data_IF_075155998619
#
_entry.id   IF_075155998619
#
_cell.length_a   1.000
_cell.length_b   1.000
_cell.length_c   1.000
_cell.angle_alpha   90.00
_cell.angle_beta   90.00
_cell.angle_gamma   90.00
#
_symmetry.space_group_name_H-M   'P 1'
#
loop_
_entity.id
_entity.type
_entity.pdbx_description
1 polymer ?
#
# COMPACT_ATOMS: atom_id res chain seq x y z
N UNK A 1 3.93 -9.43 -8.59
CA UNK A 1 3.20 -8.71 -7.52
C UNK A 1 1.47 -8.00 -7.52
N UNK A 2 1.54 -7.27 -8.16
CA UNK A 2 0.47 -6.76 -8.54
C UNK A 2 -0.83 -7.75 -9.17
N UNK A 3 -0.21 -8.68 -10.09
CA UNK A 3 -1.04 -9.59 -10.67
C UNK A 3 -1.81 -10.87 -9.91
N UNK A 4 -2.11 -10.63 -8.11
CA UNK A 4 -2.81 -11.85 -7.61
C UNK A 4 -3.88 -11.22 -7.54
N UNK A 5 -4.76 -9.89 -6.86
CA UNK A 5 -5.43 -9.05 -6.99
C UNK A 5 -6.33 -9.64 -8.39
N UNK A 6 -6.22 -9.19 -9.41
CA UNK A 6 -6.69 -8.94 -10.94
C UNK A 6 -7.29 -10.50 -10.80
N UNK A 7 -6.71 -11.59 -10.25
CA UNK A 7 -7.09 -12.96 -10.69
C UNK A 7 -8.54 -13.35 -9.57
N UNK A 8 -9.14 -12.76 -8.70
CA UNK A 8 -10.09 -12.45 -8.35
C UNK A 8 -11.30 -12.09 -8.84
N UNK A 9 -11.00 -10.99 -9.76
CA UNK A 9 -12.17 -10.25 -10.76
C UNK A 9 -13.57 -10.01 -10.31
N UNK A 10 -12.90 -9.57 -8.79
CA UNK A 10 -14.36 -8.75 -8.39
C UNK A 10 -15.32 -8.15 -9.17
N UNK A 11 -15.78 -7.99 -9.42
CA UNK A 11 -16.50 -6.62 -10.67
C UNK A 11 -17.42 -5.59 -9.82
N UNK A 12 -17.10 -4.29 -9.79
CA UNK A 12 -17.75 -3.05 -9.67
C UNK A 12 -18.48 -2.21 -10.71
N UNK A 13 -19.63 -2.83 -11.17
CA UNK A 13 -20.16 -2.12 -12.19
C UNK A 13 -20.43 -0.84 -12.55
N UNK A 14 -20.61 -0.10 -11.05
CA UNK A 14 -20.64 1.48 -10.74
C UNK A 14 -19.27 2.04 -10.95
N UNK A 15 -17.98 1.65 -10.86
CA UNK A 15 -17.10 1.91 -11.29
C UNK A 15 -16.27 1.81 -12.33
N UNK A 16 -15.51 3.06 -12.76
CA UNK A 16 -15.19 3.54 -14.29
C UNK A 16 -14.12 1.61 -14.59
N UNK A 17 -13.72 1.84 -13.66
CA UNK A 17 -12.58 0.84 -13.82
C UNK A 17 -13.20 -0.54 -14.03
N UNK A 18 -14.46 -1.28 -13.57
CA UNK A 18 -15.11 -2.24 -13.97
C UNK A 18 -14.78 -3.19 -12.81
N UNK A 19 -14.09 -3.17 -11.55
CA UNK A 19 -13.44 -4.18 -11.13
C UNK A 19 -13.25 -3.56 -9.72
N UNK A 20 -12.94 -3.98 -8.83
CA UNK A 20 -12.83 -3.91 -7.29
C UNK A 20 -10.88 -3.33 -7.46
N UNK A 21 -10.45 -2.41 -7.07
CA UNK A 21 -9.26 -2.08 -6.90
C UNK A 21 -8.55 -1.94 -5.22
N UNK A 22 -7.34 -2.51 -4.98
CA UNK A 22 -7.06 -2.44 -3.79
C UNK A 22 -5.60 -1.24 -3.56
N UNK A 23 -5.37 -0.33 -3.21
CA UNK A 23 -4.54 0.58 -2.54
C UNK A 23 -3.90 -0.23 -1.46
N UNK A 24 -2.53 -0.46 -1.55
CA UNK A 24 -1.51 -0.94 -0.31
C UNK A 24 -0.30 -0.09 0.32
N UNK A 25 -0.36 0.15 1.36
CA UNK A 25 1.10 1.03 1.80
C UNK A 25 1.24 0.01 3.06
N UNK A 26 2.37 -0.33 2.87
CA UNK A 26 3.27 -1.14 3.73
C UNK A 26 4.84 -0.20 4.29
N UNK A 27 5.01 -1.05 5.48
CA UNK A 27 6.29 -0.44 6.36
C UNK A 27 6.77 -2.08 6.73
N UNK A 28 8.72 -2.12 6.74
CA UNK A 28 9.15 -3.11 7.19
C UNK A 28 9.70 -2.67 8.47
N UNK A 29 10.07 -3.04 9.85
CA UNK A 29 10.86 -2.18 10.82
C UNK A 29 11.53 -3.57 11.65
N UNK A 30 12.91 -3.08 11.68
CA UNK A 30 13.94 -4.17 12.74
C UNK A 30 13.32 -3.68 13.92
N UNK A 31 13.09 -4.60 15.22
CA UNK A 31 13.01 -4.58 16.54
C UNK A 31 14.40 -4.08 16.70
N UNK A 32 14.32 -2.73 17.53
CA UNK A 32 15.38 -1.78 18.02
C UNK A 32 14.63 -1.38 18.81
N UNK A 33 15.39 -0.88 19.85
CA UNK A 33 15.17 -0.22 20.99
C UNK A 33 14.22 1.18 20.92
N UNK A 34 14.77 1.74 20.13
CA UNK A 34 13.69 2.65 19.63
C UNK A 34 12.98 2.70 18.22
N UNK A 35 12.46 1.56 18.29
CA UNK A 35 11.27 1.21 17.24
C UNK A 35 9.79 0.49 17.79
N UNK A 36 8.77 1.58 18.26
CA UNK A 36 7.99 1.08 18.65
C UNK A 36 6.49 0.87 17.73
N UNK A 37 5.68 -0.05 17.87
CA UNK A 37 5.05 -0.51 16.97
C UNK A 37 3.92 0.48 15.87
N UNK A 38 3.63 1.44 16.98
CA UNK A 38 2.85 2.69 16.49
C UNK A 38 3.21 3.11 15.38
N UNK A 39 4.75 3.01 15.68
CA UNK A 39 5.75 3.66 14.16
C UNK A 39 5.73 3.13 13.39
N UNK A 40 5.60 1.98 13.01
CA UNK A 40 5.00 0.99 12.35
C UNK A 40 4.08 0.93 11.34
N UNK A 41 2.86 1.03 12.38
CA UNK A 41 1.00 1.21 11.38
C UNK A 41 0.88 2.41 10.75
N UNK A 42 1.90 3.62 12.07
CA UNK A 42 1.89 5.54 11.29
C UNK A 42 2.20 5.41 10.05
N UNK A 43 3.21 4.54 9.64
CA UNK A 43 4.17 4.64 8.63
C UNK A 43 3.58 4.01 7.25
N UNK A 44 3.01 2.87 7.45
CA UNK A 44 2.41 2.05 6.78
C UNK A 44 1.41 2.99 6.22
N UNK A 45 0.51 3.49 7.36
CA UNK A 45 -0.86 4.23 6.99
C UNK A 45 -0.45 5.60 6.25
N UNK A 46 0.48 6.20 6.11
CA UNK A 46 1.15 7.39 5.53
C UNK A 46 1.11 6.74 3.83
N UNK A 47 1.88 5.29 3.72
CA UNK A 47 2.32 4.69 2.47
C UNK A 47 0.85 4.56 1.77
N UNK A 48 -0.48 4.05 2.22
CA UNK A 48 -1.53 3.60 1.97
C UNK A 48 -1.75 5.11 1.15
N UNK A 49 -2.09 6.18 2.00
CA UNK A 49 -2.26 7.57 1.66
C UNK A 49 -1.63 7.89 0.18
N UNK A 50 0.11 7.56 0.34
CA UNK A 50 0.55 8.22 -0.47
C UNK A 50 0.01 7.14 -1.83
N UNK A 51 -0.68 6.09 -1.62
CA UNK A 51 -0.75 4.85 -2.64
C UNK A 51 -2.17 5.07 -3.81
N UNK A 52 -3.22 5.72 -3.11
CA UNK A 52 -4.53 6.29 -2.72
C UNK A 52 -4.46 7.82 -3.46
N UNK A 53 -3.07 9.04 -3.36
CA UNK A 53 -2.96 9.70 -3.51
C UNK A 53 -2.62 9.88 -5.67
N UNK A 54 -1.63 8.76 -5.17
CA UNK A 54 -0.80 8.28 -6.63
C UNK A 54 -1.78 7.70 -7.73
N UNK A 55 -2.87 7.78 -7.81
CA UNK A 55 -3.78 6.90 -8.81
C UNK A 55 -4.70 6.34 -8.40
N UNK A 56 -4.32 6.01 -6.82
CA UNK A 56 -4.99 4.19 -6.34
C UNK A 56 -4.14 2.52 -7.14
N UNK A 57 -4.86 1.44 -6.96
CA UNK A 57 -4.84 0.57 -7.31
C UNK A 57 -3.36 0.09 -7.50
N UNK A 58 -2.59 0.26 -6.48
CA UNK A 58 -0.77 0.58 -6.41
C UNK A 58 -0.54 0.18 -5.11
N UNK A 59 0.86 -0.48 -4.95
CA UNK A 59 1.39 -0.49 -3.52
C UNK A 59 2.52 0.42 -3.29
N UNK A 60 2.76 1.17 -1.96
CA UNK A 60 3.80 1.85 -1.71
C UNK A 60 4.34 1.09 -0.76
N UNK A 61 5.89 0.96 -0.43
CA UNK A 61 6.55 0.31 0.43
C UNK A 61 6.68 1.52 0.76
N UNK A 62 7.34 2.20 2.18
CA UNK A 62 7.75 3.21 3.04
C UNK A 62 9.21 2.42 3.18
N UNK A 63 10.84 3.19 2.83
CA UNK A 63 11.71 2.51 3.18
C UNK A 63 12.36 3.73 3.92
N UNK A 64 12.75 4.00 4.98
CA UNK A 64 13.46 5.09 6.17
C UNK A 64 14.72 5.27 5.30
N UNK A 65 15.65 4.43 4.44
CA UNK A 65 16.49 4.79 4.27
C UNK A 65 16.65 4.96 2.42
N UNK A 66 15.47 5.44 1.80
CA UNK A 66 15.24 6.33 0.70
C UNK A 66 13.77 5.71 0.07
N UNK A 67 12.72 6.99 -0.63
CA UNK A 67 11.36 6.43 -0.73
C UNK A 67 11.95 5.25 -2.38
N UNK A 68 11.28 4.18 -2.48
CA UNK A 68 11.45 3.49 -3.85
C UNK A 68 9.94 3.62 -4.14
N UNK A 69 9.77 4.00 -5.25
CA UNK A 69 8.51 3.55 -5.99
C UNK A 69 9.04 2.09 -6.68
N UNK A 70 8.01 1.00 -6.27
CA UNK A 70 8.48 -0.05 -6.85
C UNK A 70 7.18 -0.31 -7.97
#
# INVERSE_FOLDING_TARGET
>A
MLSVFSGLALEHRASLLKMVTISIGSQTLMPDGDNHPNKLITVADKALYLAKESGRGQFIQWDSSNMVKV
#
